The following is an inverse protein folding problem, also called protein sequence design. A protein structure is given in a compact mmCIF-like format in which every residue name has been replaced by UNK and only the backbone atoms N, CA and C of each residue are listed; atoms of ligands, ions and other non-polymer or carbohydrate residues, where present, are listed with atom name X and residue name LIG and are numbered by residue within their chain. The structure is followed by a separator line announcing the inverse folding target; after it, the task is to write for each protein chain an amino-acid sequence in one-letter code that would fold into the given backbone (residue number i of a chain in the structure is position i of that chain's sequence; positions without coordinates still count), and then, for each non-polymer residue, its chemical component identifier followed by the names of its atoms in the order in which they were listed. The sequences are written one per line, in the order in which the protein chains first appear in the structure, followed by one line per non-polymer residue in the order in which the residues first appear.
data_IF_166366350831
#
_entry.id   IF_166366350831
#
_cell.length_a   1.000
_cell.length_b   1.000
_cell.length_c   1.000
_cell.angle_alpha   90.00
_cell.angle_beta   90.00
_cell.angle_gamma   90.00
#
_symmetry.space_group_name_H-M   'P 1'
#
loop_
_entity.id
_entity.type
_entity.pdbx_description
1 polymer ?
#
# COMPACT_ATOMS: atom_id res chain seq x y z
N UNK A 1 5.95 12.91 36.14
CA UNK A 1 4.84 11.93 35.05
C UNK A 1 6.02 11.95 34.31
N UNK A 2 6.49 10.06 34.91
CA UNK A 2 6.78 9.55 33.31
C UNK A 2 6.46 9.34 31.80
N UNK A 3 6.59 10.02 31.13
CA UNK A 3 5.69 9.89 29.76
C UNK A 3 6.46 8.60 29.32
N UNK A 4 5.61 7.63 29.91
CA UNK A 4 5.90 6.07 28.72
C UNK A 4 5.71 6.15 27.53
N UNK A 5 7.44 6.40 26.84
CA UNK A 5 7.12 6.42 25.54
C UNK A 5 6.33 5.81 24.67
N UNK A 6 5.38 6.28 24.02
CA UNK A 6 4.49 4.75 23.18
C UNK A 6 5.52 4.08 21.84
N UNK A 7 5.75 2.95 22.24
CA UNK A 7 6.31 2.29 21.29
C UNK A 7 5.16 1.98 20.76
N UNK A 8 5.31 1.78 18.88
CA UNK A 8 4.66 1.30 18.17
C UNK A 8 5.40 0.67 17.24
N UNK A 9 4.46 -0.84 16.66
CA UNK A 9 4.81 -1.58 16.04
C UNK A 9 4.17 -1.51 14.62
N UNK A 10 4.82 -1.81 13.77
CA UNK A 10 3.97 -2.42 12.34
C UNK A 10 4.19 -3.04 11.58
N UNK A 11 3.48 -4.17 11.44
CA UNK A 11 3.51 -5.71 10.55
C UNK A 11 3.32 -5.23 9.51
N UNK A 12 3.53 -5.26 8.26
CA UNK A 12 3.22 -6.11 7.07
C UNK A 12 3.38 -7.40 6.24
N UNK A 13 2.60 -8.11 6.05
CA UNK A 13 3.06 -9.49 5.60
C UNK A 13 2.62 -9.35 4.18
N UNK A 14 3.54 -8.98 3.37
CA UNK A 14 3.27 -8.86 1.76
C UNK A 14 3.44 -10.17 1.39
N UNK A 15 3.23 -10.41 0.20
CA UNK A 15 3.47 -11.60 -0.51
C UNK A 15 4.68 -12.09 -1.22
N UNK A 16 6.01 -11.36 -1.16
CA UNK A 16 7.27 -11.69 -1.33
C UNK A 16 8.02 -11.30 -0.08
N UNK A 17 7.75 -10.46 1.10
CA UNK A 17 8.34 -10.29 1.94
C UNK A 17 7.32 -10.37 3.04
N UNK A 18 7.94 -10.21 5.01
CA UNK A 18 7.19 -9.62 5.90
C UNK A 18 7.87 -8.89 6.93
N UNK A 19 7.62 -7.68 6.66
CA UNK A 19 8.43 -6.65 7.32
C UNK A 19 7.78 -5.82 9.03
N UNK A 20 8.60 -6.22 9.59
CA UNK A 20 8.28 -5.39 10.93
C UNK A 20 9.12 -4.46 11.66
N UNK A 21 8.50 -2.75 11.54
CA UNK A 21 9.21 -1.68 11.91
C UNK A 21 8.75 -1.31 13.12
N UNK A 22 10.04 -0.78 13.87
CA UNK A 22 9.32 -0.58 15.17
C UNK A 22 9.53 0.99 15.67
N UNK A 23 9.04 1.69 15.70
CA UNK A 23 9.33 3.50 16.22
C UNK A 23 8.59 3.99 17.55
N UNK A 24 8.78 4.81 17.90
CA UNK A 24 8.70 5.73 18.78
C UNK A 24 7.55 7.60 18.49
N UNK A 25 6.74 7.30 19.25
CA UNK A 25 6.88 9.02 19.05
C UNK A 25 7.78 9.80 20.12
N UNK A 26 8.43 10.69 19.69
CA UNK A 26 9.42 11.44 19.98
C UNK A 26 8.51 12.65 20.89
N UNK A 27 8.98 13.49 21.78
CA UNK A 27 8.34 14.83 22.41
C UNK A 27 7.87 16.15 21.50
N UNK A 28 8.27 16.04 20.52
CA UNK A 28 8.05 16.41 18.96
C UNK A 28 6.48 16.20 18.56
N UNK A 29 6.48 14.82 18.42
CA UNK A 29 5.39 14.14 18.12
C UNK A 29 5.39 13.70 16.39
N UNK A 30 7.06 13.66 16.24
CA UNK A 30 7.54 13.00 14.90
C UNK A 30 7.53 11.40 15.37
N UNK A 31 7.71 10.15 14.57
CA UNK A 31 7.95 9.24 14.60
C UNK A 31 9.26 8.85 14.32
N UNK A 32 10.08 8.41 15.19
CA UNK A 32 11.74 7.69 15.14
C UNK A 32 12.17 6.47 15.07
N UNK A 33 12.37 6.15 14.02
CA UNK A 33 12.57 4.43 13.95
C UNK A 33 13.75 4.23 14.70
N UNK A 34 13.20 2.83 15.64
CA UNK A 34 14.13 2.04 16.56
C UNK A 34 14.79 1.14 16.37
N UNK A 35 13.85 0.01 15.07
CA UNK A 35 14.46 -1.05 14.72
C UNK A 35 13.75 -1.24 13.52
N UNK A 36 14.15 -2.74 12.22
CA UNK A 36 13.26 -2.84 11.66
C UNK A 36 13.96 -4.45 11.40
N UNK A 37 12.63 -5.66 11.06
CA UNK A 37 13.01 -6.65 10.82
C UNK A 37 12.36 -7.31 9.43
N UNK A 38 12.76 -7.91 9.13
CA UNK A 38 12.28 -8.60 7.69
C UNK A 38 12.82 -9.81 7.66
N UNK A 39 11.50 -10.71 7.06
CA UNK A 39 11.86 -11.98 6.28
C UNK A 39 11.14 -12.74 4.82
N UNK A 40 12.21 -13.57 4.41
CA UNK A 40 11.03 -13.82 2.86
C UNK A 40 9.39 -14.30 3.57
N UNK A 41 8.28 -13.91 3.06
CA UNK A 41 7.13 -14.46 3.04
C UNK A 41 7.04 -15.96 2.15
N UNK A 42 6.95 -16.85 3.05
CA UNK A 42 6.60 -18.51 2.11
C UNK A 42 5.06 -18.53 2.19
N UNK A 43 4.01 -17.87 2.76
CA UNK A 43 3.02 -18.48 2.90
C UNK A 43 1.71 -17.54 2.47
N UNK A 44 2.32 -16.53 1.41
CA UNK A 44 1.19 -15.68 1.28
C UNK A 44 1.00 -15.31 -0.08
N UNK A 45 0.01 -15.44 -0.47
CA UNK A 45 -0.14 -14.97 -2.30
C UNK A 45 -1.14 -13.92 -2.57
N UNK A 46 -1.17 -13.13 -3.54
CA UNK A 46 -1.67 -11.94 -4.01
C UNK A 46 -2.74 -11.40 -2.89
N UNK A 47 -1.61 -11.11 -1.18
CA UNK A 47 -1.75 -10.40 -0.15
C UNK A 47 -3.11 -11.32 0.51
N UNK A 48 -3.23 -12.38 0.36
CA UNK A 48 -4.04 -13.49 0.96
C UNK A 48 -3.15 -14.71 1.71
N UNK A 49 -3.49 -15.13 3.03
CA UNK A 49 -3.20 -15.92 3.72
C UNK A 49 -2.95 -17.36 3.07
N UNK A 50 -2.32 -18.32 2.50
CA UNK A 50 -1.98 -19.75 1.90
C UNK A 50 -2.07 -20.73 2.80
N UNK A 51 -0.98 -20.16 3.54
CA UNK A 51 -0.04 -21.37 4.57
C UNK A 51 -0.12 -20.52 6.18
N UNK A 52 -0.59 -21.05 6.80
CA UNK A 52 -1.07 -20.29 8.47
C UNK A 52 0.13 -20.93 8.86
N UNK A 53 1.18 -22.32 8.84
CA UNK A 53 2.47 -22.40 9.78
C UNK A 53 3.43 -21.58 8.78
N UNK A 54 3.48 -21.60 7.44
CA UNK A 54 4.69 -20.85 7.12
C UNK A 54 4.49 -19.01 7.42
N UNK A 55 2.91 -18.71 7.12
CA UNK A 55 3.29 -17.20 7.45
C UNK A 55 3.60 -17.37 9.05
N UNK A 56 3.26 -17.79 10.03
CA UNK A 56 3.78 -17.53 11.06
C UNK A 56 5.13 -17.60 11.68
N UNK A 57 5.63 -18.58 11.10
CA UNK A 57 7.36 -18.72 10.96
C UNK A 57 8.04 -17.42 10.06
N UNK A 58 7.09 -17.01 8.95
CA UNK A 58 8.40 -15.66 8.94
C UNK A 58 7.93 -14.66 9.59
N UNK A 59 6.68 -14.62 10.22
CA UNK A 59 6.69 -13.53 11.46
C UNK A 59 7.34 -13.24 12.21
N UNK A 60 7.06 -14.56 12.91
CA UNK A 60 8.22 -14.70 14.50
C UNK A 60 9.71 -14.50 13.96
N UNK A 61 10.76 -14.58 12.44
CA UNK A 61 11.64 -14.54 12.00
C UNK A 61 11.97 -12.96 12.23
N UNK A 62 10.86 -11.89 11.21
CA UNK A 62 11.03 -10.72 11.22
C UNK A 62 10.32 -9.96 11.97
N UNK A 63 9.74 -10.37 13.36
CA UNK A 63 9.59 -9.53 14.30
C UNK A 63 10.70 -9.91 15.38
N UNK A 64 11.52 -10.81 15.38
CA UNK A 64 12.68 -11.04 16.28
C UNK A 64 13.74 -10.46 15.92
N UNK A 65 14.08 -10.32 14.29
CA UNK A 65 14.61 -9.09 14.15
C UNK A 65 14.66 -7.94 14.34
N UNK A 66 13.51 -7.68 14.27
CA UNK A 66 13.30 -5.81 14.68
C UNK A 66 13.32 -5.46 16.12
N UNK A 67 12.53 -6.61 17.31
CA UNK A 67 13.45 -7.00 18.58
C UNK A 67 14.86 -6.36 18.96
N UNK A 68 15.47 -7.31 17.85
CA UNK A 68 16.79 -7.79 18.53
C UNK A 68 17.46 -5.95 17.71
N UNK A 69 16.79 -5.70 16.73
CA UNK A 69 17.53 -3.73 16.39
C UNK A 69 17.02 -3.12 17.34
N UNK A 70 15.56 -3.41 17.14
CA UNK A 70 15.23 -1.94 18.46
C UNK A 70 15.95 -2.56 19.82
N UNK A 71 15.90 -3.41 20.58
CA UNK A 71 15.94 -3.58 21.93
C UNK A 71 15.14 -3.31 23.30
N UNK A 72 14.19 -3.89 22.18
CA UNK A 72 12.86 -3.70 23.02
C UNK A 72 11.66 -5.51 22.33
N UNK A 73 10.79 -5.55 23.46
CA UNK A 73 9.90 -6.58 23.19
C UNK A 73 8.37 -6.18 22.48
N UNK A 74 8.12 -6.97 21.77
CA UNK A 74 6.75 -6.55 20.91
C UNK A 74 5.67 -7.37 21.04
N UNK A 75 4.94 -6.70 22.08
CA UNK A 75 3.61 -7.55 22.50
C UNK A 75 2.58 -6.96 21.14
N UNK A 76 2.11 -6.11 20.82
CA UNK A 76 1.13 -5.47 19.95
C UNK A 76 1.73 -4.98 18.53
N UNK A 77 0.68 -5.19 17.57
CA UNK A 77 1.35 -4.79 16.01
C UNK A 77 0.33 -4.12 15.34
N UNK A 78 0.32 -2.92 14.38
CA UNK A 78 -0.59 -2.77 13.50
C UNK A 78 -0.25 -2.93 12.61
N UNK A 79 -1.03 -3.95 11.69
CA UNK A 79 -1.44 -5.03 10.71
C UNK A 79 -1.84 -4.78 9.42
N UNK A 80 -0.94 -4.38 8.51
CA UNK A 80 -1.39 -4.21 7.14
C UNK A 80 -1.95 -4.82 6.08
N UNK A 81 -3.00 -4.86 5.97
CA UNK A 81 -4.35 -5.35 4.84
C UNK A 81 -4.43 -4.75 3.56
N UNK A 82 -4.11 -5.98 2.46
CA UNK A 82 -4.27 -5.52 1.05
C UNK A 82 -4.43 -6.97 0.05
N UNK A 83 -4.80 -6.54 -0.78
CA UNK A 83 -5.00 -8.07 -1.78
C UNK A 83 -6.39 -7.78 -2.34
N UNK A 84 -6.78 -8.94 -3.34
CA UNK A 84 -7.74 -9.00 -4.20
C UNK A 84 -9.03 -9.08 -3.33
N UNK A 85 -8.99 -9.38 -2.33
CA UNK A 85 -9.98 -9.90 -1.49
C UNK A 85 -10.66 -8.53 -0.68
N UNK A 86 -10.15 -7.13 -1.22
CA UNK A 86 -10.25 -5.75 -0.57
C UNK A 86 -11.74 -4.99 -1.64
N UNK A 87 -12.35 -4.82 -1.37
CA UNK A 87 -12.92 -3.71 -2.29
C UNK A 87 -13.72 -2.38 -1.90
N UNK A 88 -14.30 -1.52 -2.59
CA UNK A 88 -14.74 -0.16 -2.26
C UNK A 88 -16.25 0.00 -2.44
N UNK A 89 -16.86 0.31 -2.09
CA UNK A 89 -18.10 1.10 -2.22
C UNK A 89 -18.49 2.32 -1.44
N UNK A 90 -19.27 3.58 -2.30
CA UNK A 90 -20.03 4.58 -1.65
C UNK A 90 -21.02 4.36 -1.00
N UNK A 91 -21.20 4.90 0.64
CA UNK A 91 -22.76 4.99 0.72
C UNK A 91 -23.03 6.12 1.47
N UNK A 92 -24.46 6.69 1.56
CA UNK A 92 -24.40 7.97 2.23
C UNK A 92 -25.25 7.66 3.66
N UNK A 93 -24.77 8.09 4.81
CA UNK A 93 -25.35 7.70 6.35
C UNK A 93 -25.57 9.03 6.89
N UNK A 94 -26.99 9.07 7.25
CA UNK A 94 -28.06 10.27 7.88
C UNK A 94 -27.73 10.21 9.56
N UNK A 95 -27.87 10.99 10.21
CA UNK A 95 -28.35 11.25 11.54
C UNK A 95 -29.52 12.33 11.60
N UNK A 96 -30.17 12.17 11.96
CA UNK A 96 -31.35 13.24 12.77
C UNK A 96 -30.87 13.98 14.42
N UNK A 97 -30.90 15.06 14.72
CA UNK A 97 -30.24 15.61 16.00
C UNK A 97 -31.39 16.68 16.31
N UNK A 98 -31.74 15.98 17.96
CA UNK A 98 -33.23 16.37 18.61
C UNK A 98 -33.18 18.06 18.61
N UNK A 99 -32.19 18.80 18.40
CA UNK A 99 -32.34 20.26 18.76
C UNK A 99 -31.31 20.99 17.85
N UNK A 100 -32.21 22.45 17.58
CA UNK A 100 -31.32 23.27 16.57
C UNK A 100 -30.41 24.15 17.16
N UNK A 101 -30.52 24.19 18.74
CA UNK A 101 -29.47 24.99 19.08
C UNK A 101 -28.31 23.99 19.64
N UNK A 102 -27.99 23.54 19.58
CA UNK A 102 -27.03 22.31 20.13
C UNK A 102 -26.13 22.72 18.61
N UNK A 103 -24.87 23.08 18.48
CA UNK A 103 -23.33 22.66 17.52
C UNK A 103 -23.66 21.04 17.36
N UNK A 104 -23.55 20.61 16.17
CA UNK A 104 -23.05 19.16 15.42
C UNK A 104 -21.18 19.51 17.00
N UNK A 105 -21.51 18.50 17.05
CA UNK A 105 -19.98 17.51 18.08
C UNK A 105 -19.41 16.82 17.65
N UNK A 106 -18.29 16.18 18.07
CA UNK A 106 -17.24 15.41 17.45
C UNK A 106 -18.37 13.65 18.00
N UNK A 107 -19.21 13.75 18.44
CA UNK A 107 -19.59 12.54 18.69
C UNK A 107 -21.04 12.37 18.07
N UNK A 108 -21.47 13.33 17.20
CA UNK A 108 -22.51 13.28 15.87
C UNK A 108 -21.83 12.91 15.17
N UNK A 109 -20.32 13.02 14.81
CA UNK A 109 -19.63 12.66 13.74
C UNK A 109 -19.39 11.01 14.44
N UNK A 110 -18.83 10.30 15.71
CA UNK A 110 -18.72 9.24 15.61
C UNK A 110 -20.39 8.38 15.57
N UNK A 111 -21.28 8.69 16.03
CA UNK A 111 -22.46 7.90 15.91
C UNK A 111 -22.87 7.78 14.63
N UNK A 112 -22.20 8.80 13.07
CA UNK A 112 -22.44 8.94 12.14
C UNK A 112 -21.91 7.40 11.54
N UNK A 113 -20.73 7.56 11.95
CA UNK A 113 -19.47 6.35 11.75
C UNK A 113 -19.59 5.14 12.39
N UNK A 114 -20.17 5.23 13.56
CA UNK A 114 -20.42 3.73 13.72
C UNK A 114 -22.00 3.28 13.37
N UNK A 115 -22.78 4.12 12.79
CA UNK A 115 -23.79 3.61 12.01
C UNK A 115 -23.41 3.07 10.75
N UNK A 116 -22.37 3.28 10.33
CA UNK A 116 -21.79 2.52 8.72
C UNK A 116 -21.34 1.35 9.28
N UNK A 117 -20.86 1.28 9.94
CA UNK A 117 -19.93 -0.22 10.48
C UNK A 117 -21.12 -0.94 10.57
N UNK A 118 -22.46 -0.44 11.11
CA UNK A 118 -23.66 -1.73 11.63
C UNK A 118 -24.59 -1.91 9.87
N UNK A 119 -23.96 -1.38 8.95
CA UNK A 119 -24.38 -1.88 7.42
C UNK A 119 -24.49 -3.32 7.16
N UNK A 120 -25.45 -4.09 7.15
CA UNK A 120 -25.43 -5.32 6.79
C UNK A 120 -24.76 -5.28 5.12
N UNK A 121 -23.29 -6.14 5.25
CA UNK A 121 -22.62 -6.69 4.08
C UNK A 121 -23.62 -7.76 3.81
N UNK A 122 -22.80 -8.13 2.25
CA UNK A 122 -22.79 -9.70 1.46
C UNK A 122 -22.29 -10.55 2.67
N UNK A 123 -22.73 -11.91 2.69
CA UNK A 123 -22.36 -12.59 3.52
C UNK A 123 -20.93 -13.11 3.18
N UNK A 124 -19.95 -13.16 4.28
CA UNK A 124 -18.79 -13.24 4.47
C UNK A 124 -18.05 -12.05 3.89
N UNK A 125 -18.09 -10.80 3.99
CA UNK A 125 -17.47 -9.63 3.83
C UNK A 125 -18.04 -9.06 5.19
N UNK A 126 -17.29 -7.94 5.69
CA UNK A 126 -16.73 -6.77 7.03
C UNK A 126 -16.21 -5.90 6.05
N UNK A 127 -16.43 -4.49 7.61
CA UNK A 127 -16.12 -3.31 6.63
C UNK A 127 -14.93 -3.44 7.72
N UNK A 128 -14.01 -2.94 7.09
CA UNK A 128 -12.80 -2.71 7.45
C UNK A 128 -12.38 -1.12 7.79
N UNK A 129 -12.33 0.00 6.56
CA UNK A 129 -12.82 1.11 6.93
C UNK A 129 -13.80 1.71 6.47
N UNK A 130 -14.44 2.77 7.38
CA UNK A 130 -15.18 4.03 7.05
C UNK A 130 -14.56 5.22 7.05
N UNK A 131 -14.51 5.86 5.47
CA UNK A 131 -13.82 7.02 5.30
C UNK A 131 -14.84 8.06 5.02
N UNK A 132 -15.15 9.19 5.72
CA UNK A 132 -16.17 10.21 5.44
C UNK A 132 -15.30 11.20 4.52
N UNK A 133 -16.09 11.17 3.11
CA UNK A 133 -15.71 12.24 2.06
C UNK A 133 -15.99 13.74 2.06
N UNK A 134 -17.28 14.20 2.75
CA UNK A 134 -18.38 15.34 2.67
C UNK A 134 -19.07 15.02 3.56
N UNK A 135 -19.27 16.33 4.16
CA UNK A 135 -20.69 16.50 5.02
C UNK A 135 -21.36 17.13 4.63
N UNK A 136 -22.48 16.93 4.98
CA UNK A 136 -24.07 17.87 4.43
C UNK A 136 -24.70 18.09 5.18
N UNK A 137 -24.72 19.60 5.88
CA UNK A 137 -25.88 19.78 7.27
C UNK A 137 -26.85 20.76 6.63
N UNK A 138 -28.10 20.20 6.80
CA UNK A 138 -29.34 20.50 6.30
C UNK A 138 -29.51 21.10 4.98
N UNK A 139 -29.57 20.12 3.66
CA UNK A 139 -29.12 20.05 2.65
C UNK A 139 -27.68 21.18 2.47
N UNK A 140 -26.74 21.26 2.68
CA UNK A 140 -25.70 22.33 2.51
C UNK A 140 -24.95 20.95 2.75
N UNK A 141 -23.91 21.34 1.14
CA UNK A 141 -23.15 20.43 0.65
C UNK A 141 -21.35 20.74 0.53
N UNK A 142 -20.82 19.91 0.60
CA UNK A 142 -19.41 20.31 0.16
C UNK A 142 -18.69 20.54 1.71
N UNK A 143 -19.31 20.25 2.91
CA UNK A 143 -18.94 20.58 4.33
C UNK A 143 -17.75 19.76 4.19
N UNK A 144 -15.84 20.49 4.60
CA UNK A 144 -15.46 19.53 5.50
C UNK A 144 -15.07 19.00 6.47
N UNK A 145 -15.24 20.10 7.55
CA UNK A 145 -15.59 19.74 8.82
C UNK A 145 -17.33 20.57 9.74
N UNK A 146 -17.75 19.92 9.87
CA UNK A 146 -19.30 20.20 9.97
C UNK A 146 -19.52 20.77 12.06
N UNK A 147 -17.95 20.72 12.37
CA UNK A 147 -17.88 20.85 14.18
C UNK A 147 -18.25 22.66 14.42
N UNK A 148 -19.09 22.09 15.46
CA UNK A 148 -19.36 23.76 15.18
C UNK A 148 -20.71 24.67 14.63
N UNK A 149 -20.96 23.67 13.40
CA UNK A 149 -21.98 23.92 12.65
C UNK A 149 -23.17 23.64 13.71
N UNK A 150 -24.48 24.52 13.36
CA UNK A 150 -25.96 24.42 13.42
C UNK A 150 -26.59 23.91 12.74
N UNK A 151 -27.59 22.48 13.12
CA UNK A 151 -28.39 21.84 12.06
C UNK A 151 -28.95 20.36 12.48
N UNK A 152 -30.03 20.31 12.40
CA UNK A 152 -30.96 19.19 12.64
C UNK A 152 -30.53 17.90 11.92
N UNK A 153 -30.26 17.28 10.82
CA UNK A 153 -29.62 16.71 9.90
C UNK A 153 -28.22 16.85 9.56
N UNK A 154 -27.51 15.98 9.62
CA UNK A 154 -26.23 16.10 9.73
C UNK A 154 -26.14 14.20 8.87
N UNK A 155 -25.44 14.45 7.31
CA UNK A 155 -25.01 13.86 6.81
C UNK A 155 -23.39 13.02 5.59
N UNK A 156 -23.40 12.67 5.79
CA UNK A 156 -21.71 12.40 5.03
C UNK A 156 -22.29 11.10 3.89
N UNK A 157 -21.01 11.43 3.15
CA UNK A 157 -20.64 10.72 2.24
C UNK A 157 -19.72 9.77 2.64
N UNK A 158 -19.88 8.84 2.55
CA UNK A 158 -18.56 7.61 2.66
C UNK A 158 -17.76 7.14 1.88
N UNK A 159 -16.38 6.48 1.66
CA UNK A 159 -16.03 5.79 1.05
C UNK A 159 -15.81 4.67 2.01
N UNK A 160 -16.62 2.94 1.88
CA UNK A 160 -16.28 2.19 2.82
C UNK A 160 -15.20 1.22 1.99
N UNK A 161 -14.24 1.01 3.29
CA UNK A 161 -13.48 -0.12 2.40
C UNK A 161 -13.85 -1.70 3.21
N UNK A 162 -14.15 -2.79 2.48
CA UNK A 162 -14.80 -3.78 3.09
C UNK A 162 -13.73 -5.15 2.33
N UNK A 163 -13.77 -5.98 2.75
CA UNK A 163 -12.42 -7.07 3.16
C UNK A 163 -13.36 -8.92 3.31
N UNK A 164 -12.36 -9.59 3.09
CA UNK A 164 -13.21 -11.08 3.11
C UNK A 164 -12.92 -11.11 4.60
N UNK A 165 -14.32 -11.47 5.73
CA UNK A 165 -13.92 -12.13 6.93
C UNK A 165 -12.97 -12.66 7.19
N UNK A 166 -12.53 -14.24 6.34
CA UNK A 166 -11.72 -15.47 6.22
C UNK A 166 -10.54 -14.62 6.00
N UNK A 167 -10.39 -13.62 5.18
CA UNK A 167 -8.87 -13.17 4.92
C UNK A 167 -8.32 -12.52 6.37
N UNK A 168 -9.10 -11.45 7.17
CA UNK A 168 -8.86 -11.12 8.08
C UNK A 168 -8.68 -11.11 9.03
N UNK A 169 -10.02 -12.51 9.39
CA UNK A 169 -9.38 -13.62 10.79
C UNK A 169 -8.55 -14.30 10.28
N UNK A 170 -7.83 -15.03 9.04
CA UNK A 170 -6.63 -15.69 8.76
C UNK A 170 -5.31 -14.91 8.94
N UNK A 171 -5.43 -13.46 8.61
CA UNK A 171 -4.22 -12.49 9.19
C UNK A 171 -4.21 -12.79 10.88
N UNK A 172 -5.24 -12.29 11.47
CA UNK A 172 -5.24 -12.53 12.68
C UNK A 172 -4.47 -13.79 13.19
N UNK A 173 -5.30 -14.63 13.00
CA UNK A 173 -4.59 -16.48 13.52
C UNK A 173 -3.23 -16.22 13.63
N UNK A 174 -2.87 -15.69 12.47
CA UNK A 174 -1.20 -15.77 12.29
C UNK A 174 -0.44 -14.92 12.95
N UNK A 175 -0.81 -13.80 13.29
CA UNK A 175 -0.24 -12.64 14.18
C UNK A 175 -0.40 -13.36 15.37
N UNK A 176 -1.77 -14.09 16.04
CA UNK A 176 -1.91 -14.37 17.00
C UNK A 176 -0.35 -15.89 17.60
N UNK A 177 -0.42 -16.57 16.64
CA UNK A 177 0.13 -17.87 16.34
C UNK A 177 1.52 -17.26 16.47
N UNK A 178 2.03 -15.86 16.38
CA UNK A 178 3.06 -15.63 16.55
C UNK A 178 3.59 -14.72 17.72
N UNK A 179 2.35 -14.96 18.70
CA UNK A 179 2.31 -14.66 20.30
C UNK A 179 2.29 -13.26 20.39
N UNK A 180 1.39 -12.28 19.32
CA UNK A 180 1.32 -10.86 18.67
C UNK A 180 -0.37 -10.67 19.05
N UNK A 181 -1.05 -9.79 19.67
CA UNK A 181 -1.73 -9.11 19.49
C UNK A 181 -2.37 -8.06 18.32
N UNK A 182 -3.13 -8.01 17.40
CA UNK A 182 -3.46 -7.25 16.57
C UNK A 182 -4.43 -5.55 16.95
N UNK A 183 -3.76 -4.47 16.70
CA UNK A 183 -4.06 -3.48 17.74
C UNK A 183 -5.45 -3.10 16.31
N UNK A 184 -4.63 -2.76 15.37
CA UNK A 184 -5.75 -2.43 13.94
C UNK A 184 -5.33 -3.32 12.81
N UNK A 185 -6.48 -3.31 11.76
CA UNK A 185 -5.74 -3.97 10.54
C UNK A 185 -6.01 -2.46 9.83
N UNK A 186 -5.20 -2.28 9.03
CA UNK A 186 -5.04 -0.48 7.96
C UNK A 186 -4.55 -1.40 6.93
N UNK A 187 -5.78 -0.58 5.99
CA UNK A 187 -5.74 -0.87 4.55
C UNK A 187 -4.33 0.07 3.97
N UNK A 188 -3.18 -0.86 3.36
CA UNK A 188 -2.16 -0.92 3.27
C UNK A 188 -1.70 0.59 2.12
N UNK A 189 -2.54 0.96 1.10
CA UNK A 189 -2.61 2.06 0.25
C UNK A 189 -2.77 3.48 0.92
N UNK A 190 -3.67 3.33 2.12
CA UNK A 190 -3.62 4.76 3.50
C UNK A 190 -2.30 4.48 4.27
N UNK A 191 -1.04 3.61 4.64
CA UNK A 191 -0.47 3.70 5.24
C UNK A 191 0.57 4.03 4.68
N UNK A 192 0.44 3.30 3.45
CA UNK A 192 1.91 3.94 2.16
C UNK A 192 1.87 5.57 1.40
N UNK A 193 0.30 6.06 1.29
CA UNK A 193 -0.10 7.23 1.04
C UNK A 193 0.39 8.07 2.16
N UNK A 194 0.29 7.77 3.76
CA UNK A 194 0.89 8.66 4.70
C UNK A 194 2.85 8.43 4.79
N UNK A 195 3.07 7.59 4.27
CA UNK A 195 4.25 7.65 3.98
C UNK A 195 5.21 8.39 3.20
N UNK A 196 4.77 8.28 1.89
CA UNK A 196 4.99 8.94 0.48
C UNK A 196 4.74 10.18 0.19
N UNK A 197 3.71 10.86 0.48
CA UNK A 197 2.36 11.30 -0.06
C UNK A 197 2.97 13.05 0.95
N UNK A 198 2.87 13.94 0.25
CA UNK A 198 2.89 15.38 0.82
C UNK A 198 1.30 15.50 1.03
N UNK A 199 1.15 16.66 1.86
CA UNK A 199 0.00 17.16 2.42
C UNK A 199 -0.97 17.97 0.72
N UNK A 200 0.51 18.78 -0.07
CA UNK A 200 -0.01 19.95 -0.88
C UNK A 200 -0.25 18.77 -2.35
N UNK A 201 0.38 17.56 -2.04
CA UNK A 201 -0.05 16.11 -3.47
C UNK A 201 -1.41 15.51 -2.94
N UNK A 202 -1.45 15.53 -1.61
CA UNK A 202 -2.95 15.12 -1.49
C UNK A 202 -4.28 16.11 -1.62
N UNK A 203 -3.80 17.85 -1.29
CA UNK A 203 -4.72 18.32 -1.74
C UNK A 203 -4.81 18.65 -3.58
N UNK A 204 -3.71 18.53 -3.93
CA UNK A 204 -3.84 19.17 -5.33
C UNK A 204 -4.20 17.78 -6.20
N UNK A 205 -4.34 16.63 -5.67
CA UNK A 205 -5.20 15.30 -6.72
C UNK A 205 -3.72 14.75 -7.14
N UNK A 206 -3.98 13.12 -6.71
CA UNK A 206 -2.85 12.79 -6.57
C UNK A 206 -3.17 11.02 -6.91
N UNK A 207 -2.55 10.04 -7.60
CA UNK A 207 -2.73 8.50 -7.46
C UNK A 207 -1.21 8.06 -6.99
N UNK A 208 -1.91 7.36 -5.88
CA UNK A 208 -0.65 6.00 -5.12
C UNK A 208 -0.92 5.21 -6.15
N UNK A 209 0.88 5.03 -6.25
CA UNK A 209 0.30 3.27 -7.19
C UNK A 209 1.51 2.37 -6.65
N UNK A 210 1.07 1.76 -5.82
CA UNK A 210 1.77 0.77 -4.55
C UNK A 210 2.12 -1.09 -5.66
N UNK A 211 3.18 -0.68 -6.30
CA UNK A 211 3.66 -2.28 -6.94
C UNK A 211 4.47 -3.08 -6.43
N UNK A 212 3.63 -3.85 -5.49
CA UNK A 212 4.27 -4.91 -4.30
C UNK A 212 4.63 -6.25 -5.40
N UNK A 213 4.76 -7.18 -4.91
CA UNK A 213 5.18 -8.68 -5.25
C UNK A 213 3.91 -9.47 -5.88
N UNK A 214 2.68 -9.54 -5.40
CA UNK A 214 1.75 -10.27 -5.47
C UNK A 214 0.05 -9.54 -6.26
N UNK A 215 0.66 -7.71 -5.78
CA UNK A 215 -0.89 -7.27 -6.21
C UNK A 215 -0.27 -6.21 -6.49
N UNK A 216 -1.00 -4.72 -7.25
CA UNK A 216 -0.58 -3.35 -7.19
C UNK A 216 -1.95 -2.54 -6.94
N UNK A 217 -1.80 -2.11 -5.94
CA UNK A 217 -2.69 -1.33 -5.13
C UNK A 217 -2.63 0.25 -5.29
N UNK A 218 -3.73 0.82 -5.52
CA UNK A 218 -4.09 2.00 -6.35
C UNK A 218 -4.84 2.62 -4.84
N UNK A 219 -4.53 4.10 -4.87
CA UNK A 219 -5.42 4.30 -3.96
C UNK A 219 -5.18 6.42 -4.54
N UNK A 220 -6.58 6.74 -4.49
CA UNK A 220 -6.92 8.31 -5.62
C UNK A 220 -7.04 9.26 -4.53
N UNK A 221 -6.15 10.08 -4.26
CA UNK A 221 -6.54 11.58 -3.21
C UNK A 221 -6.92 12.58 -3.99
N UNK A 222 -7.75 12.94 -3.24
CA UNK A 222 -8.17 15.02 -3.87
C UNK A 222 -8.63 15.56 -2.46
N UNK A 223 -8.30 16.82 -2.64
CA UNK A 223 -8.47 17.95 -1.38
C UNK A 223 -8.54 17.08 -0.10
N UNK A 224 -6.92 16.50 0.26
CA UNK A 224 -6.69 15.41 1.48
C UNK A 224 -8.00 13.91 1.81
N UNK A 225 -8.48 13.89 0.56
CA UNK A 225 -9.63 12.98 1.79
C UNK A 225 -8.92 11.55 0.50
N UNK A 226 -8.89 10.48 0.70
CA UNK A 226 -9.48 9.22 -0.24
C UNK A 226 -10.37 9.15 -1.09
N UNK A 227 -10.48 9.28 -2.71
CA UNK A 227 -11.79 9.36 -3.33
C UNK A 227 -12.07 8.17 -4.13
N UNK A 228 -10.70 7.06 -4.68
CA UNK A 228 -10.85 5.78 -4.58
C UNK A 228 -9.72 5.10 -4.45
N UNK A 229 -10.33 3.81 -4.66
CA UNK A 229 -9.27 2.85 -4.28
C UNK A 229 -9.63 1.30 -5.34
N UNK A 230 -8.39 0.94 -5.31
CA UNK A 230 -8.99 -0.44 -6.45
C UNK A 230 -7.12 -1.63 -5.97
N UNK A 231 -7.47 -2.50 -6.26
CA UNK A 231 -6.34 -3.32 -6.40
C UNK A 231 -6.39 -4.41 -8.00
N UNK A 232 -5.10 -4.09 -8.45
CA UNK A 232 -4.78 -5.34 -9.46
C UNK A 232 -4.29 -6.33 -9.04
N UNK A 233 -4.40 -7.66 -9.11
CA UNK A 233 -4.51 -9.05 -8.88
C UNK A 233 -2.95 -9.39 -9.10
N UNK A 234 -1.90 -8.54 -9.49
CA UNK A 234 -0.64 -8.84 -10.13
C UNK A 234 0.16 -7.87 -10.02
N UNK A 235 1.45 -8.28 -9.67
CA UNK A 235 2.40 -7.50 -9.47
C UNK A 235 3.67 -7.52 -10.19
N UNK A 236 5.05 -7.35 -9.02
CA UNK A 236 6.58 -8.06 -10.01
C UNK A 236 6.55 -9.60 -9.85
N UNK A 237 5.51 -10.13 -9.54
CA UNK A 237 5.95 -12.12 -9.39
C UNK A 237 5.38 -12.07 -11.41
N UNK A 238 4.61 -11.55 -11.77
CA UNK A 238 4.31 -12.11 -12.89
C UNK A 238 5.35 -11.60 -13.70
N UNK A 239 6.17 -10.58 -13.61
CA UNK A 239 7.30 -10.27 -14.29
C UNK A 239 8.15 -11.34 -14.50
N UNK A 240 9.07 -12.03 -13.04
CA UNK A 240 9.14 -12.70 -12.73
C UNK A 240 8.90 -14.60 -13.90
N UNK A 241 8.07 -14.67 -13.37
CA UNK A 241 7.80 -15.81 -13.94
C UNK A 241 7.25 -15.57 -15.66
N UNK A 242 7.16 -14.57 -16.47
CA UNK A 242 7.64 -14.13 -17.43
C UNK A 242 9.15 -14.51 -17.98
N UNK A 243 9.60 -13.88 -17.14
CA UNK A 243 11.49 -13.53 -17.36
C UNK A 243 11.77 -15.61 -17.40
N UNK A 244 10.99 -16.28 -16.40
CA UNK A 244 11.51 -17.36 -16.20
C UNK A 244 11.26 -18.11 -17.37
N UNK A 245 9.98 -17.95 -18.05
CA UNK A 245 9.06 -18.64 -19.07
C UNK A 245 10.10 -18.16 -20.03
N UNK A 246 10.53 -16.83 -20.49
CA UNK A 246 10.88 -16.24 -21.98
C UNK A 246 12.76 -16.65 -21.95
N UNK A 247 13.28 -16.91 -20.75
CA UNK A 247 14.17 -16.77 -20.72
C UNK A 247 14.69 -18.22 -20.35
N UNK A 248 13.99 -19.64 -19.72
CA UNK A 248 13.64 -21.03 -19.95
C UNK A 248 15.28 -21.05 -18.77
N UNK A 249 14.97 -20.40 -17.35
CA UNK A 249 15.86 -20.36 -16.26
C UNK A 249 14.82 -20.83 -14.83
N UNK A 250 15.80 -20.42 -13.84
CA UNK A 250 14.81 -20.86 -12.40
C UNK A 250 14.12 -19.56 -11.86
N UNK A 251 13.30 -19.93 -11.55
CA UNK A 251 12.39 -18.26 -10.53
C UNK A 251 13.26 -17.72 -9.90
N UNK A 252 14.02 -18.26 -9.31
CA UNK A 252 15.44 -17.23 -8.41
C UNK A 252 16.06 -16.72 -9.13
N UNK A 253 16.47 -17.01 -9.81
CA UNK A 253 17.48 -16.60 -10.89
C UNK A 253 16.75 -15.19 -11.86
N UNK A 254 15.35 -15.44 -12.30
CA UNK A 254 14.78 -14.81 -12.74
C UNK A 254 14.07 -13.60 -12.32
N UNK A 255 14.35 -13.68 -11.12
CA UNK A 255 13.92 -13.02 -9.81
C UNK A 255 15.54 -11.48 -9.66
N UNK A 256 16.12 -12.52 -9.68
CA UNK A 256 17.80 -11.69 -9.62
C UNK A 256 17.81 -11.03 -10.81
N UNK A 257 17.45 -11.74 -11.89
CA UNK A 257 18.28 -10.68 -13.54
C UNK A 257 16.88 -9.42 -13.42
N UNK A 258 15.53 -9.56 -12.85
CA UNK A 258 14.64 -8.60 -12.72
C UNK A 258 15.13 -7.47 -11.32
N UNK A 259 15.99 -7.83 -10.58
CA UNK A 259 15.76 -7.29 -9.48
C UNK A 259 17.56 -6.11 -9.89
N UNK A 260 18.32 -6.88 -10.37
CA UNK A 260 19.75 -6.29 -10.70
C UNK A 260 19.92 -5.70 -11.47
N UNK A 261 19.06 -6.19 -12.81
CA UNK A 261 19.51 -5.58 -14.37
C UNK A 261 17.98 -5.03 -15.29
N UNK A 262 16.85 -5.72 -14.36
CA UNK A 262 15.91 -5.48 -15.20
C UNK A 262 15.87 -3.81 -15.25
N UNK A 263 14.94 -3.33 -16.71
CA UNK A 263 14.79 -2.25 -16.72
C UNK A 263 13.17 -2.04 -17.88
N UNK A 264 12.68 -1.07 -17.46
CA UNK A 264 10.54 -1.11 -17.60
C UNK A 264 10.91 -0.64 -19.11
N UNK A 265 12.34 0.20 -20.01
CA UNK A 265 12.56 0.67 -21.73
C UNK A 265 13.81 -0.28 -22.19
N UNK A 266 12.96 -1.15 -22.80
CA UNK A 266 14.14 -1.75 -24.09
C UNK A 266 14.57 -0.65 -24.44
N UNK A 267 14.45 0.19 -24.97
CA UNK A 267 15.28 0.99 -25.98
C UNK A 267 16.71 1.81 -25.30
N UNK A 268 16.26 1.72 -24.04
CA UNK A 268 17.41 1.91 -23.02
C UNK A 268 18.82 1.32 -23.06
N UNK A 269 18.55 -0.22 -23.10
CA UNK A 269 19.17 -1.45 -23.34
C UNK A 269 20.02 -1.33 -24.26
N UNK A 270 21.42 -1.42 -24.68
CA UNK A 270 21.78 -1.63 -25.85
C UNK A 270 21.89 -3.30 -26.17
N UNK A 271 21.95 -3.20 -27.64
CA UNK A 271 22.37 -4.57 -28.11
C UNK A 271 23.37 -5.92 -28.06
N UNK A 272 24.16 -5.55 -27.66
CA UNK A 272 25.54 -5.83 -27.00
C UNK A 272 25.38 -6.52 -25.96
N UNK A 273 24.78 -5.76 -24.90
CA UNK A 273 25.05 -6.26 -23.33
C UNK A 273 23.67 -7.42 -23.11
N UNK A 274 25.03 -8.17 -22.42
CA UNK A 274 24.39 -9.37 -22.16
C UNK A 274 24.97 -10.29 -20.53
N UNK A 275 23.79 -10.52 -19.92
CA UNK A 275 24.54 -11.17 -18.60
C UNK A 275 24.42 -12.66 -18.76
N UNK A 276 25.37 -13.40 -17.69
CA UNK A 276 25.88 -15.00 -18.20
C UNK A 276 25.03 -15.02 -16.64
N UNK A 277 24.07 -16.26 -16.60
CA UNK A 277 23.48 -17.15 -16.09
C UNK A 277 24.35 -18.63 -15.56
N UNK A 278 24.75 -18.94 -14.46
CA UNK A 278 25.15 -20.20 -14.32
C UNK A 278 24.04 -21.24 -14.67
N UNK A 279 24.79 -21.85 -15.47
CA UNK A 279 23.83 -23.30 -15.87
C UNK A 279 23.51 -24.50 -14.50
N UNK A 280 22.64 -25.15 -14.81
CA UNK A 280 22.32 -26.10 -13.58
C UNK A 280 23.73 -26.89 -13.90
N UNK A 281 23.38 -27.66 -12.76
CA UNK A 281 24.77 -29.32 -12.69
C UNK A 281 24.70 -29.60 -13.85
N UNK A 282 26.52 -29.60 -14.23
CA UNK A 282 26.52 -30.17 -15.79
C UNK A 282 26.19 -29.34 -17.14
N UNK A 283 25.60 -27.87 -17.03
CA UNK A 283 25.23 -27.26 -17.82
C UNK A 283 26.01 -26.14 -18.40
N UNK A 284 26.39 -25.64 -19.35
CA UNK A 284 26.94 -24.67 -19.58
C UNK A 284 26.25 -23.39 -19.29
N UNK A 285 26.75 -22.28 -18.50
CA UNK A 285 26.32 -20.83 -18.43
C UNK A 285 25.33 -19.95 -19.60
N UNK A 286 24.46 -19.53 -19.13
CA UNK A 286 23.18 -19.07 -19.94
C UNK A 286 23.78 -17.35 -20.31
N UNK A 287 23.80 -16.93 -21.44
CA UNK A 287 23.71 -15.87 -22.00
C UNK A 287 22.63 -15.35 -22.51
N UNK A 288 21.86 -14.05 -21.79
CA UNK A 288 20.84 -13.36 -21.85
C UNK A 288 21.29 -12.21 -22.35
N UNK A 289 20.34 -11.22 -23.69
CA UNK A 289 20.38 -9.85 -23.67
C UNK A 289 19.80 -9.31 -22.45
N UNK A 290 20.09 -8.03 -22.67
CA UNK A 290 19.44 -7.47 -21.59
C UNK A 290 18.73 -6.89 -22.66
N UNK A 291 18.64 -6.09 -23.70
CA UNK A 291 17.26 -6.15 -24.45
C UNK A 291 16.05 -6.52 -24.50
N UNK A 292 16.83 -7.84 -24.64
CA UNK A 292 15.39 -8.91 -24.53
C UNK A 292 15.00 -9.04 -22.91
N UNK A 293 15.62 -9.20 -21.58
CA UNK A 293 15.10 -8.93 -20.46
C UNK A 293 14.33 -8.08 -20.55
N UNK A 294 15.02 -6.51 -21.11
CA UNK A 294 14.06 -5.62 -20.98
C UNK A 294 12.84 -5.82 -21.37
N UNK A 295 12.61 -6.49 -22.74
CA UNK A 295 11.34 -6.59 -23.77
C UNK A 295 10.14 -6.98 -22.96
N UNK A 296 10.99 -8.47 -22.26
CA UNK A 296 9.83 -9.12 -21.55
C UNK A 296 9.11 -8.47 -20.17
N UNK A 297 10.13 -7.58 -19.94
CA UNK A 297 9.63 -6.71 -18.61
C UNK A 297 8.57 -5.42 -19.07
N UNK A 298 9.21 -4.86 -20.06
CA UNK A 298 8.20 -4.08 -20.83
C UNK A 298 6.75 -4.03 -20.95
N UNK A 299 6.80 -5.44 -22.07
CA UNK A 299 5.46 -5.68 -22.22
C UNK A 299 3.98 -5.60 -21.10
N UNK A 300 5.41 -6.68 -19.97
CA UNK A 300 4.20 -6.93 -19.09
C UNK A 300 3.75 -5.56 -17.97
N UNK A 301 4.92 -4.69 -17.66
CA UNK A 301 4.81 -3.26 -16.98
C UNK A 301 3.83 -2.80 -18.17
N UNK A 302 3.60 -2.57 -18.85
CA UNK A 302 3.04 -1.60 -19.89
C UNK A 302 1.49 -2.02 -19.51
N UNK A 303 1.02 -3.52 -19.75
CA UNK A 303 -0.02 -3.77 -18.97
C UNK A 303 -0.61 -3.84 -17.16
N UNK A 304 0.64 -3.91 -16.75
CA UNK A 304 0.20 -3.19 -15.32
C UNK A 304 -0.21 -1.93 -14.99
N UNK A 305 0.37 -0.92 -16.22
CA UNK A 305 -0.12 0.65 -16.24
C UNK A 305 -1.32 0.52 -17.04
N UNK A 306 -1.74 -0.11 -18.38
CA UNK A 306 -3.13 0.03 -18.49
C UNK A 306 -4.08 -0.21 -17.65
N UNK A 307 -3.74 -1.13 -16.85
CA UNK A 307 -4.75 -1.37 -15.35
C UNK A 307 -4.81 -0.54 -14.83
N UNK A 308 -3.88 0.07 -14.62
CA UNK A 308 -3.61 1.63 -13.27
C UNK A 308 -4.06 2.75 -13.90
N UNK A 309 -3.88 2.99 -15.71
CA UNK A 309 -4.73 3.96 -16.46
C UNK A 309 -6.08 3.63 -16.64
N UNK A 310 -6.74 2.60 -16.66
CA UNK A 310 -7.97 2.29 -16.38
C UNK A 310 -8.61 2.36 -15.15
N UNK A 311 -8.32 1.98 -14.28
CA UNK A 311 -9.03 2.57 -12.54
C UNK A 311 -8.79 4.02 -12.33
N UNK A 312 -7.67 4.34 -12.81
CA UNK A 312 -7.79 6.32 -12.97
C UNK A 312 -9.24 6.92 -13.97
N UNK A 313 -8.97 6.56 -14.84
CA UNK A 313 -10.69 6.52 -15.74
C UNK A 313 -11.84 6.73 -15.35
N UNK A 314 -11.65 5.17 -14.50
CA UNK A 314 -13.24 4.23 -14.26
C UNK A 314 -13.81 5.23 -12.39
N UNK A 315 -12.41 6.14 -11.60
CA UNK A 315 -12.92 6.94 -10.77
C UNK A 315 -13.17 8.26 -11.24
N UNK A 316 -13.61 8.79 -12.22
CA UNK A 316 -14.00 9.99 -13.23
C UNK A 316 -13.07 10.88 -12.43
N UNK A 317 -12.03 10.85 -12.05
CA UNK A 317 -11.07 11.69 -11.10
C UNK A 317 -9.96 12.24 -12.31
N UNK A 318 -9.80 11.65 -13.42
CA UNK A 318 -8.60 12.06 -14.29
C UNK A 318 -8.24 13.22 -14.56
N UNK A 319 -9.05 13.95 -14.52
CA UNK A 319 -8.58 16.01 -14.61
C UNK A 319 -8.47 16.60 -13.61
N UNK A 320 -8.72 15.75 -12.34
CA UNK A 320 -8.60 16.58 -11.28
C UNK A 320 -6.96 16.06 -10.17
N UNK A 321 -6.45 15.23 -11.25
CA UNK A 321 -5.19 14.73 -10.65
C UNK A 321 -3.80 15.30 -11.09
N UNK A 322 -3.78 16.82 -10.48
CA UNK A 322 -2.50 17.60 -11.09
C UNK A 322 -1.60 17.33 -10.49
N UNK A 323 -1.17 16.39 -9.23
CA UNK A 323 -0.11 15.62 -8.30
C UNK A 323 0.82 14.56 -9.40
N UNK A 324 -0.02 14.35 -10.52
CA UNK A 324 0.32 12.95 -10.98
C UNK A 324 -0.17 11.51 -10.41
N UNK A 325 0.98 10.66 -10.62
CA UNK A 325 1.06 9.48 -10.36
C UNK A 325 2.14 9.56 -9.44
N UNK A 326 2.70 9.30 -8.10
CA UNK A 326 3.34 8.54 -7.45
C UNK A 326 3.12 6.78 -7.30
N UNK A 327 4.56 6.53 -7.89
CA UNK A 327 5.11 5.04 -8.12
C UNK A 327 5.63 4.81 -6.22
N UNK A 328 5.09 3.61 -5.78
CA UNK A 328 5.77 3.28 -4.62
C UNK A 328 6.14 1.59 -4.45
N UNK A 329 6.69 0.80 -3.21
CA UNK A 329 6.18 -0.66 -3.22
C UNK A 329 7.84 -1.28 -4.14
N UNK A 330 7.89 -2.49 -4.14
CA UNK A 330 9.09 -3.12 -4.64
C UNK A 330 9.30 -2.66 -5.98
N UNK A 331 7.99 -2.97 -6.47
CA UNK A 331 8.40 -3.27 -8.30
C UNK A 331 8.50 -1.79 -8.76
N UNK A 332 8.22 -0.58 -8.17
CA UNK A 332 8.57 0.83 -8.43
C UNK A 332 10.43 1.20 -8.55
N UNK A 333 10.85 0.34 -7.73
CA UNK A 333 12.60 0.37 -8.28
C UNK A 333 13.24 -0.13 -9.74
N UNK A 334 12.15 -0.40 -10.44
CA UNK A 334 12.53 -1.13 -11.48
C UNK A 334 12.64 -0.08 -12.76
N UNK A 335 13.98 -0.03 -12.87
CA UNK A 335 14.62 1.29 -13.84
C UNK A 335 13.64 1.53 -15.37
N UNK A 336 14.11 3.18 -15.21
CA UNK A 336 13.10 3.41 -16.22
C UNK A 336 11.35 3.19 -16.05
N UNK A 337 11.28 2.87 -15.19
CA UNK A 337 9.47 2.75 -14.62
C UNK A 337 9.15 3.72 -14.98
N UNK A 338 9.32 5.03 -14.02
CA UNK A 338 8.33 6.59 -14.11
C UNK A 338 8.51 6.74 -15.55
N UNK A 339 9.62 6.70 -16.58
CA UNK A 339 9.28 7.35 -18.12
C UNK A 339 8.29 6.21 -18.69
N UNK A 340 8.14 5.01 -18.64
CA UNK A 340 7.30 3.93 -18.69
C UNK A 340 6.00 4.54 -18.64
N UNK A 341 5.60 5.11 -17.33
CA UNK A 341 4.61 5.18 -16.38
C UNK A 341 4.03 6.88 -17.70
N UNK A 342 4.75 7.33 -17.12
CA UNK A 342 4.58 8.93 -18.12
C UNK A 342 4.45 8.82 -19.83
N UNK A 343 4.94 7.71 -20.07
CA UNK A 343 4.45 7.69 -21.50
C UNK A 343 2.71 6.52 -22.00
N UNK A 344 3.16 5.96 -21.05
CA UNK A 344 1.42 5.04 -20.89
C UNK A 344 0.49 5.84 -20.86
N UNK A 345 0.61 6.83 -19.51
CA UNK A 345 -0.36 7.59 -19.08
C UNK A 345 -0.82 8.80 -19.40
N UNK A 346 0.23 9.56 -19.74
CA UNK A 346 0.45 10.93 -20.36
C UNK A 346 0.69 12.09 -19.09
N UNK A 347 0.72 11.04 -17.65
CA UNK A 347 0.38 11.77 -16.67
C UNK A 347 2.07 12.25 -15.80
N UNK A 348 2.36 13.50 -15.61
CA UNK A 348 3.34 13.46 -14.51
C UNK A 348 3.54 12.17 -13.36
N UNK A 349 4.88 11.55 -13.32
CA UNK A 349 5.16 10.70 -12.10
C UNK A 349 6.55 10.62 -11.67
N UNK A 350 6.28 10.64 -10.26
CA UNK A 350 7.27 10.48 -9.75
C UNK A 350 7.52 8.98 -8.65
N UNK A 351 8.68 8.60 -8.33
CA UNK A 351 8.88 7.68 -7.75
C UNK A 351 8.80 8.06 -6.21
N UNK A 352 7.45 7.48 -5.52
CA UNK A 352 7.43 7.81 -3.56
C UNK A 352 8.64 7.26 -2.68
N UNK A 353 9.32 8.03 -1.56
CA UNK A 353 10.02 7.54 -0.89
C UNK A 353 9.63 8.09 0.69
N UNK A 354 9.68 7.36 1.66
CA UNK A 354 9.31 7.60 2.72
C UNK A 354 9.88 9.14 3.56
N UNK A 355 9.08 9.75 3.36
CA UNK A 355 9.25 11.42 3.47
C UNK A 355 10.05 11.40 4.95
N UNK A 356 9.81 10.97 6.25
CA UNK A 356 10.63 10.48 7.45
C UNK A 356 12.25 10.18 7.49
N UNK A 357 11.90 9.02 5.99
CA UNK A 357 13.47 8.71 6.51
C UNK A 357 14.39 9.78 5.62
N UNK A 358 13.92 10.80 4.23
CA UNK A 358 14.67 11.36 3.62
C UNK A 358 15.02 12.20 4.27
N UNK A 359 14.68 12.83 5.37
CA UNK A 359 15.21 13.86 6.65
C UNK A 359 16.48 13.12 7.53
N UNK A 360 16.55 12.15 7.09
CA UNK A 360 17.44 11.02 8.28
C UNK A 360 19.30 10.53 7.15
N UNK A 361 18.47 10.30 6.14
CA UNK A 361 19.76 9.72 4.99
C UNK A 361 19.99 11.02 4.08
N UNK A 362 19.90 12.36 4.04
CA UNK A 362 20.72 13.24 3.04
C UNK A 362 22.08 13.29 3.67
N UNK A 363 22.56 12.00 2.61
CA UNK A 363 24.50 12.27 3.03
C UNK A 363 24.87 14.01 2.50
N UNK A 364 25.27 15.00 3.43
CA UNK A 364 25.32 16.19 2.94
C UNK A 364 27.09 16.19 1.61
N UNK A 365 26.20 16.19 0.23
CA UNK A 365 26.99 16.22 -0.62
C UNK A 365 27.87 16.87 -0.70
N UNK A 366 29.05 16.56 -0.87
CA UNK A 366 30.33 17.12 -0.81
C UNK A 366 30.33 18.33 -2.10
N UNK A 367 30.57 19.84 -1.78
CA UNK A 367 30.13 20.68 -3.03
C UNK A 367 31.77 20.75 -3.39
#
# INVERSE_FOLDING_TARGET
MDHKEEIVAGLDIGTTKIACIVGRKNEQGKLEIMGMGKSRSDGVSRGVVTNIQRTVDSIKAAVQEAEDSAGVEITTVNVGIAGQHIRSMHHRGMITRQSLEQEIRQSDIDQLIDDMFKLAMVPGEEIIHVLPQEYIVDNEQGIKDPIGMSGVRLEANFHIITGQVTAARNINKCVARANLDVTELILEPLASADAVLSAEEKEAGVVLVDIGGGTTDIAIFSDHIIRHTAVIPFGGNVITDDIKMGCAILRDQAELLKSRFGSALASENKENEVVCIPGLRGREPKEISLKNLANIIQSRMEEILDHVYFEIKNSGLEKQLSGGIVLTGGGAQLKHLRQLTEYVTGMSTRIGYPLSLIHISEPTRPY
#
